data_IF_005414116101
#
_entry.id   IF_005414116101
#
_cell.length_a   1.000
_cell.length_b   1.000
_cell.length_c   1.000
_cell.angle_alpha   90.00
_cell.angle_beta   90.00
_cell.angle_gamma   90.00
#
_symmetry.space_group_name_H-M   'P 1'
#
loop_
_entity.id
_entity.type
_entity.pdbx_description
1 polymer ?
#
# COMPACT_ATOMS: atom_id res chain seq x y z
N UNK A 1 -11.85 -44.98 56.82
CA UNK A 1 -10.87 -44.57 55.74
C UNK A 1 -11.14 -42.92 55.31
N UNK A 2 -10.69 -41.99 55.64
CA UNK A 2 -10.89 -40.94 54.78
C UNK A 2 -9.33 -40.57 54.24
N UNK A 3 -9.67 -40.11 52.83
CA UNK A 3 -8.67 -40.19 51.98
C UNK A 3 -7.91 -38.62 52.55
N UNK A 4 -6.68 -38.66 52.34
CA UNK A 4 -5.52 -37.61 52.65
C UNK A 4 -5.59 -36.69 51.51
N UNK A 5 -6.33 -35.80 50.66
CA UNK A 5 -6.24 -35.05 49.70
C UNK A 5 -4.85 -34.14 49.96
N UNK A 6 -3.70 -34.25 49.26
CA UNK A 6 -2.77 -33.55 49.66
C UNK A 6 -2.87 -32.02 49.38
N UNK A 7 -2.25 -30.83 50.02
CA UNK A 7 -2.74 -29.70 49.52
C UNK A 7 -1.75 -29.16 48.46
N UNK A 8 -0.87 -29.57 48.19
CA UNK A 8 0.03 -29.56 46.75
C UNK A 8 -0.66 -29.66 45.46
N UNK A 9 -1.73 -29.57 45.11
CA UNK A 9 -2.53 -29.30 43.96
C UNK A 9 -3.38 -28.06 43.87
N UNK A 10 -3.33 -27.45 45.00
CA UNK A 10 -3.92 -26.05 44.83
C UNK A 10 -2.91 -25.50 44.63
N UNK A 11 -1.62 -25.38 45.05
CA UNK A 11 -0.79 -24.13 44.34
C UNK A 11 0.22 -24.13 43.00
N UNK A 12 -0.74 -25.17 42.19
CA UNK A 12 -0.23 -25.53 40.66
C UNK A 12 -1.93 -24.30 39.73
N UNK A 13 -2.56 -23.99 40.43
CA UNK A 13 -3.58 -23.72 39.70
C UNK A 13 -3.81 -21.40 39.59
N UNK A 14 -2.57 -20.85 40.51
CA UNK A 14 -2.43 -19.95 41.02
C UNK A 14 -0.83 -19.03 39.88
N UNK A 15 -0.46 -20.20 39.32
CA UNK A 15 0.94 -19.57 38.48
C UNK A 15 0.54 -19.51 36.67
N UNK A 16 -0.74 -19.56 36.33
CA UNK A 16 -1.14 -19.27 35.29
C UNK A 16 -1.73 -18.02 34.90
N UNK A 17 -1.90 -17.26 35.66
CA UNK A 17 -3.01 -15.99 35.70
C UNK A 17 -1.92 -14.93 34.99
N UNK A 18 -1.09 -14.95 34.99
CA UNK A 18 -0.32 -13.42 34.27
C UNK A 18 0.13 -13.31 32.93
N UNK A 19 -0.93 -14.69 32.08
CA UNK A 19 -0.39 -14.76 30.53
C UNK A 19 -1.58 -14.10 29.33
N UNK A 20 -2.60 -13.19 30.12
CA UNK A 20 -3.35 -12.61 29.50
C UNK A 20 -3.27 -10.95 29.68
N UNK A 21 -2.25 -10.06 29.98
CA UNK A 21 -1.85 -9.17 30.30
C UNK A 21 -0.53 -8.68 28.98
N UNK A 22 -1.48 -8.47 27.41
CA UNK A 22 -0.70 -8.34 26.71
C UNK A 22 -1.55 -7.84 25.10
N UNK A 23 -2.46 -8.70 24.82
CA UNK A 23 -3.78 -8.03 23.99
C UNK A 23 -3.70 -6.67 23.57
N UNK A 24 -2.75 -5.69 22.81
CA UNK A 24 -3.33 -4.62 22.83
C UNK A 24 -3.72 -4.89 21.59
N UNK A 25 -5.12 -4.84 21.00
CA UNK A 25 -5.81 -4.65 20.04
C UNK A 25 -5.95 -3.52 18.88
N UNK A 26 -5.03 -2.78 19.53
CA UNK A 26 -5.28 -0.72 19.26
C UNK A 26 -4.35 -0.94 17.49
N UNK A 27 -5.07 -0.08 16.61
CA UNK A 27 -4.42 -0.05 14.97
C UNK A 27 -3.13 0.73 15.28
N UNK A 28 -2.00 0.35 14.87
CA UNK A 28 -0.67 0.54 14.40
C UNK A 28 -0.97 1.92 14.01
N UNK A 29 0.20 2.88 14.84
CA UNK A 29 -0.12 4.35 14.75
C UNK A 29 0.71 4.44 12.81
N UNK A 30 -0.01 5.43 11.89
CA UNK A 30 0.75 5.36 10.63
C UNK A 30 1.39 6.43 10.62
N UNK A 31 2.27 7.01 9.49
CA UNK A 31 2.89 8.34 9.71
C UNK A 31 1.81 9.23 8.67
N UNK A 32 1.21 9.77 9.24
CA UNK A 32 0.64 11.26 8.52
C UNK A 32 0.82 12.30 8.54
N UNK A 33 2.06 12.63 8.82
CA UNK A 33 2.84 13.95 8.36
C UNK A 33 3.02 14.12 7.10
N UNK A 34 2.97 13.36 6.03
CA UNK A 34 3.19 13.31 5.32
C UNK A 34 1.87 14.20 3.79
N UNK A 35 0.76 13.53 4.83
CA UNK A 35 -0.74 14.25 4.45
C UNK A 35 -1.34 15.26 5.09
N UNK A 36 -0.53 15.42 6.19
CA UNK A 36 -1.00 16.77 7.05
C UNK A 36 -0.23 18.03 6.48
N UNK A 37 1.02 17.58 5.64
CA UNK A 37 1.71 18.80 5.31
C UNK A 37 1.09 18.94 3.69
N UNK A 38 0.22 18.30 2.99
CA UNK A 38 -0.14 18.51 1.75
C UNK A 38 -1.74 18.58 1.57
N UNK A 39 -2.52 18.02 2.70
CA UNK A 39 -4.49 18.26 2.72
C UNK A 39 -4.68 19.55 3.23
N UNK A 40 -5.48 19.80 2.23
CA UNK A 40 -6.41 20.94 2.70
C UNK A 40 -7.73 20.16 3.24
N UNK A 41 -8.11 18.87 2.85
CA UNK A 41 -9.09 18.33 3.61
C UNK A 41 -8.85 16.55 3.34
N UNK A 42 -9.15 15.83 4.31
CA UNK A 42 -9.07 14.51 4.25
C UNK A 42 -10.03 14.22 3.05
N UNK A 43 -9.77 13.00 2.41
CA UNK A 43 -11.04 12.20 1.26
C UNK A 43 -12.41 11.56 2.55
N UNK A 44 -12.13 11.56 3.78
CA UNK A 44 -13.32 10.65 4.25
C UNK A 44 -13.17 10.78 5.47
N UNK A 45 -13.84 10.80 6.86
CA UNK A 45 -13.15 10.44 8.19
C UNK A 45 -12.31 8.98 8.54
N UNK A 46 -11.67 9.01 9.43
CA UNK A 46 -10.84 8.40 9.37
C UNK A 46 -11.24 6.54 9.77
N UNK A 47 -12.20 7.23 10.61
CA UNK A 47 -12.58 5.27 11.10
C UNK A 47 -14.02 5.04 9.86
N UNK A 48 -14.17 5.67 8.74
CA UNK A 48 -14.73 5.25 7.38
C UNK A 48 -13.76 4.67 6.51
N UNK A 49 -12.74 5.66 6.53
CA UNK A 49 -11.73 4.74 5.47
C UNK A 49 -10.68 3.43 6.53
N UNK A 50 -11.04 3.05 7.77
CA UNK A 50 -10.47 2.40 8.40
C UNK A 50 -11.42 1.06 7.80
N UNK A 51 -12.60 1.40 7.94
CA UNK A 51 -13.63 -0.15 7.21
C UNK A 51 -13.84 -0.35 5.67
N UNK A 52 -13.91 1.06 5.27
CA UNK A 52 -14.48 0.93 3.61
C UNK A 52 -13.57 1.49 2.04
N UNK A 53 -12.27 1.68 3.00
CA UNK A 53 -10.57 1.85 2.00
C UNK A 53 -10.53 1.10 0.74
N UNK A 54 -10.77 -0.24 0.78
CA UNK A 54 -10.71 -1.07 -0.14
C UNK A 54 -12.19 -0.86 -1.05
N UNK A 55 -13.29 -0.99 -0.51
CA UNK A 55 -14.34 -0.22 -1.31
C UNK A 55 -14.44 0.36 -2.26
N UNK A 56 -13.93 1.67 -1.88
CA UNK A 56 -13.49 2.68 -2.52
C UNK A 56 -12.56 2.63 -3.78
N UNK A 57 -11.58 1.94 -3.06
CA UNK A 57 -10.48 1.69 -4.02
C UNK A 57 -10.74 0.65 -5.71
N UNK A 58 -11.45 -0.05 -5.13
CA UNK A 58 -12.01 -1.21 -6.04
C UNK A 58 -13.07 -0.76 -7.05
N UNK A 59 -14.01 0.23 -6.59
CA UNK A 59 -14.89 0.96 -7.23
C UNK A 59 -14.06 1.77 -8.45
N UNK A 60 -12.92 2.86 -7.98
CA UNK A 60 -12.49 3.23 -8.86
C UNK A 60 -11.31 2.97 -9.62
N UNK A 61 -10.99 1.54 -9.42
CA UNK A 61 -10.20 0.71 -10.48
C UNK A 61 -10.74 0.49 -11.16
N UNK A 62 -12.12 -0.04 -10.88
CA UNK A 62 -13.28 -1.15 -12.20
C UNK A 62 -13.72 0.66 -13.13
N UNK A 63 -13.81 1.84 -12.62
CA UNK A 63 -14.32 2.66 -13.32
C UNK A 63 -12.97 3.00 -14.36
N UNK A 64 -12.09 3.33 -13.58
CA UNK A 64 -10.71 3.74 -14.48
C UNK A 64 -10.40 2.72 -15.46
N UNK A 65 -10.33 1.48 -15.42
CA UNK A 65 -9.89 0.36 -15.77
C UNK A 65 -10.43 -0.57 -17.11
N UNK A 66 -11.82 -0.50 -16.26
CA UNK A 66 -12.43 -0.81 -17.54
C UNK A 66 -13.47 0.21 -17.98
N UNK A 67 -14.18 1.04 -17.21
CA UNK A 67 -15.04 1.98 -18.35
C UNK A 67 -14.27 3.64 -18.42
N UNK A 68 -13.19 3.49 -18.25
CA UNK A 68 -12.19 4.56 -19.08
C UNK A 68 -12.42 6.06 -18.02
N UNK A 69 -13.05 5.64 -17.04
CA UNK A 69 -13.56 7.05 -16.04
C UNK A 69 -13.01 7.26 -14.95
N UNK A 70 -12.28 8.36 -14.94
CA UNK A 70 -11.12 8.66 -13.91
C UNK A 70 -11.41 10.47 -13.21
N UNK A 71 -11.56 9.68 -12.27
CA UNK A 71 -12.25 10.86 -10.80
C UNK A 71 -10.60 11.34 -10.05
N UNK A 72 -10.48 12.13 -9.05
CA UNK A 72 -9.82 12.37 -8.33
C UNK A 72 -10.08 12.28 -6.73
N UNK A 73 -11.98 12.01 -6.49
CA UNK A 73 -12.05 11.20 -5.10
C UNK A 73 -11.71 9.82 -5.33
N UNK A 74 -11.04 9.50 -4.34
CA UNK A 74 -10.84 7.57 -3.95
C UNK A 74 -9.82 7.25 -5.24
N UNK A 75 -8.53 8.41 -6.18
CA UNK A 75 -7.89 8.14 -7.00
C UNK A 75 -6.92 7.56 -6.01
N UNK A 76 -6.17 6.60 -6.30
CA UNK A 76 -5.08 5.69 -6.19
C UNK A 76 -3.60 6.36 -6.09
N UNK A 77 -3.54 7.24 -6.91
CA UNK A 77 -2.35 8.32 -7.45
C UNK A 77 -2.41 9.54 -5.99
N UNK A 78 -3.75 10.11 -5.98
CA UNK A 78 -3.77 10.68 -4.99
C UNK A 78 -3.97 10.52 -3.55
N UNK A 79 -4.05 9.17 -3.22
CA UNK A 79 -3.78 8.62 -2.32
C UNK A 79 -1.82 8.07 -1.85
N UNK A 80 -1.47 8.21 -3.06
CA UNK A 80 0.05 7.48 -3.10
C UNK A 80 0.46 9.00 -2.88
N UNK A 81 0.14 10.13 -3.60
CA UNK A 81 0.77 11.25 -3.42
C UNK A 81 0.72 12.17 -1.91
N UNK A 82 -0.30 11.77 -1.32
CA UNK A 82 -0.64 12.87 0.22
C UNK A 82 -0.06 11.71 1.22
N UNK A 83 -0.21 10.50 1.00
CA UNK A 83 0.18 9.84 2.03
C UNK A 83 1.59 8.96 2.47
N UNK A 84 2.00 8.76 0.73
CA UNK A 84 3.13 8.87 0.66
C UNK A 84 4.49 9.57 0.98
N UNK A 85 5.69 9.39 1.83
CA UNK A 85 6.87 10.31 1.66
C UNK A 85 7.64 10.18 0.94
N UNK A 86 8.17 10.78 0.22
CA UNK A 86 9.24 11.03 -1.26
C UNK A 86 10.55 10.24 -0.83
N UNK A 87 11.15 10.47 0.16
CA UNK A 87 12.12 9.77 0.72
C UNK A 87 12.28 10.06 2.22
N UNK A 88 12.89 9.22 2.59
CA UNK A 88 13.27 9.33 4.58
C UNK A 88 14.12 10.49 4.45
N UNK A 89 14.21 10.52 5.67
CA UNK A 89 14.95 11.92 6.35
C UNK A 89 16.63 11.87 6.29
N UNK A 90 17.42 10.42 5.94
CA UNK A 90 18.57 10.26 5.11
C UNK A 90 18.70 10.36 3.68
N UNK A 91 17.61 10.70 2.62
CA UNK A 91 17.40 10.67 1.83
C UNK A 91 17.06 9.73 0.67
N UNK A 92 16.87 8.25 1.12
CA UNK A 92 16.41 6.91 0.75
C UNK A 92 15.33 7.18 0.10
N UNK A 93 15.17 6.15 -0.45
CA UNK A 93 13.28 6.23 -0.99
C UNK A 93 12.57 5.12 -0.56
N UNK A 94 11.26 5.71 -0.25
CA UNK A 94 10.76 4.52 0.81
C UNK A 94 9.51 3.97 -0.06
N UNK A 95 9.76 2.30 0.08
CA UNK A 95 9.34 1.14 -0.36
C UNK A 95 8.26 0.50 0.12
N UNK A 96 7.31 0.20 -0.13
CA UNK A 96 6.09 -0.68 -0.13
C UNK A 96 6.60 -2.06 0.95
N UNK A 97 8.11 -3.01 0.69
CA UNK A 97 8.46 -3.95 0.82
C UNK A 97 9.54 -3.71 1.74
N UNK A 98 10.00 -2.16 1.93
CA UNK A 98 11.15 -2.25 3.18
C UNK A 98 11.02 -2.76 3.99
N UNK A 99 12.53 -3.03 4.62
CA UNK A 99 12.34 -3.97 6.14
C UNK A 99 11.50 -2.84 8.01
N UNK A 100 11.79 -1.49 7.21
CA UNK A 100 11.60 -0.78 7.64
C UNK A 100 9.91 -0.09 7.76
N UNK A 101 9.49 -0.67 7.44
CA UNK A 101 7.82 -0.30 7.26
C UNK A 101 7.00 1.07 7.31
N UNK A 102 8.05 2.16 7.05
CA UNK A 102 7.89 2.99 7.12
C UNK A 102 6.79 3.35 6.12
N UNK A 103 6.32 3.13 4.82
CA UNK A 103 5.46 3.44 3.71
C UNK A 103 4.28 3.09 4.52
N UNK A 104 3.42 4.27 4.53
CA UNK A 104 2.30 4.38 5.01
C UNK A 104 1.21 3.02 4.62
N UNK A 105 1.20 2.55 3.41
CA UNK A 105 0.03 1.48 3.22
C UNK A 105 0.50 0.12 3.41
N UNK A 106 2.12 -0.25 4.04
CA UNK A 106 2.40 -1.46 4.05
C UNK A 106 2.58 -1.32 5.60
N UNK A 107 2.18 -0.35 6.68
CA UNK A 107 2.02 -0.37 7.91
C UNK A 107 0.28 -1.24 8.09
N UNK A 108 -0.11 -0.49 7.74
CA UNK A 108 -1.50 -1.03 7.77
C UNK A 108 -1.82 -2.75 7.12
N UNK A 109 -1.33 -3.08 5.83
CA UNK A 109 -1.44 -3.91 5.38
C UNK A 109 -0.37 -4.87 6.08
N UNK A 110 0.28 -4.99 6.71
CA UNK A 110 1.24 -5.91 7.54
C UNK A 110 0.68 -6.19 8.94
N UNK A 111 0.01 -5.08 9.49
CA UNK A 111 -1.41 -5.70 10.52
C UNK A 111 -2.27 -6.49 10.61
N UNK A 112 -3.31 -5.72 8.84
CA UNK A 112 -3.90 -7.15 8.88
C UNK A 112 -3.57 -7.94 8.11
N UNK A 113 -2.74 -8.25 7.69
CA UNK A 113 -2.46 -9.39 7.16
C UNK A 113 -2.44 -9.59 5.63
N UNK A 114 -2.63 -8.41 5.19
CA UNK A 114 -2.93 -8.27 3.63
C UNK A 114 -1.67 -8.08 2.97
N UNK A 115 -1.50 -8.81 1.48
CA UNK A 115 -0.64 -8.42 0.64
C UNK A 115 -0.68 -7.14 -0.10
N UNK A 116 -0.05 -6.11 -0.79
CA UNK A 116 -0.11 -5.09 -1.47
C UNK A 116 0.16 -5.96 -2.90
N UNK A 117 -0.39 -6.24 -3.89
CA UNK A 117 -0.10 -6.39 -5.15
C UNK A 117 0.09 -5.36 -6.36
N UNK A 118 -0.73 -4.19 -6.41
CA UNK A 118 -0.61 -2.79 -6.72
C UNK A 118 0.11 -2.60 -6.95
N UNK A 119 1.73 -2.83 -6.17
CA UNK A 119 2.63 -2.16 -6.91
C UNK A 119 3.84 -3.32 -7.08
N UNK A 120 3.80 -4.38 -7.24
CA UNK A 120 4.50 -5.64 -8.16
C UNK A 120 4.35 -4.77 -9.41
N UNK A 121 3.64 -4.06 -10.25
CA UNK A 121 3.74 -3.44 -11.25
C UNK A 121 3.78 -1.85 -11.11
N UNK A 122 2.95 -1.32 -10.08
CA UNK A 122 2.97 -0.10 -10.13
C UNK A 122 3.84 1.05 -9.41
N UNK A 123 3.93 1.62 -9.70
CA UNK A 123 5.07 2.51 -8.26
C UNK A 123 4.29 2.75 -7.32
N UNK A 124 5.35 2.79 -5.99
CA UNK A 124 4.53 2.64 -4.96
C UNK A 124 4.47 4.30 -4.15
N UNK A 125 5.71 4.84 -4.95
CA UNK A 125 5.72 6.36 -4.61
C UNK A 125 5.55 7.38 -5.34
N UNK A 126 5.80 8.89 -4.94
CA UNK A 126 5.30 10.31 -5.95
C UNK A 126 6.22 10.23 -6.77
N UNK A 127 7.00 9.55 -6.96
CA UNK A 127 8.37 10.25 -7.83
C UNK A 127 8.42 10.27 -9.50
N UNK A 128 6.93 9.40 -9.52
CA UNK A 128 6.57 9.18 -11.05
C UNK A 128 6.13 10.57 -11.23
N UNK A 129 5.84 11.36 -10.57
CA UNK A 129 4.41 12.28 -10.28
C UNK A 129 5.42 13.89 -11.16
N UNK A 130 6.53 13.51 -10.95
CA UNK A 130 7.58 14.82 -11.56
C UNK A 130 7.90 14.69 -12.66
N UNK A 131 8.38 13.14 -13.12
CA UNK A 131 9.27 13.04 -14.06
C UNK A 131 8.42 12.11 -15.16
N UNK A 132 7.25 12.98 -16.34
CA UNK A 132 6.61 11.78 -17.29
C UNK A 132 7.29 11.19 -17.61
N UNK A 133 8.83 11.34 -17.80
CA UNK A 133 9.53 10.32 -18.57
C UNK A 133 10.09 9.28 -17.41
N UNK A 134 9.59 8.84 -16.05
CA UNK A 134 9.99 7.99 -15.27
C UNK A 134 10.03 6.81 -15.97
N UNK A 135 10.59 6.20 -16.35
CA UNK A 135 10.81 4.34 -16.89
C UNK A 135 11.46 4.15 -15.09
N UNK A 136 10.68 3.03 -14.82
CA UNK A 136 11.57 2.58 -13.67
C UNK A 136 12.57 1.36 -14.12
N UNK A 137 13.79 1.94 -13.60
CA UNK A 137 14.73 1.45 -14.13
C UNK A 137 14.78 -0.42 -13.63
N UNK A 138 14.86 -1.01 -14.78
CA UNK A 138 14.28 -1.92 -14.64
C UNK A 138 15.68 -3.35 -14.29
N UNK A 139 15.09 -3.92 -13.72
CA UNK A 139 16.34 -4.90 -12.54
C UNK A 139 17.25 -5.91 -13.77
N UNK A 140 16.72 -6.11 -14.87
CA UNK A 140 17.25 -6.50 -15.63
C UNK A 140 17.34 -6.13 -17.18
N UNK A 141 18.09 -6.25 -17.77
CA UNK A 141 18.68 -5.85 -19.13
C UNK A 141 18.08 -6.81 -20.33
N UNK A 142 18.22 -8.09 -19.44
CA UNK A 142 17.55 -9.19 -20.42
C UNK A 142 16.32 -9.22 -21.14
N UNK A 143 15.17 -8.47 -20.25
CA UNK A 143 13.79 -8.78 -20.94
C UNK A 143 13.56 -7.43 -22.19
N UNK A 144 14.39 -6.08 -22.26
CA UNK A 144 14.35 -5.66 -23.13
C UNK A 144 14.80 -5.30 -24.42
N UNK A 145 15.68 -6.09 -24.96
CA UNK A 145 16.19 -6.89 -26.27
C UNK A 145 15.09 -6.56 -27.37
N UNK A 146 14.09 -6.46 -26.63
CA UNK A 146 13.16 -5.81 -28.21
C UNK A 146 13.26 -4.31 -28.88
N UNK A 147 13.67 -3.39 -28.31
CA UNK A 147 14.08 -2.41 -29.01
C UNK A 147 15.67 -1.81 -29.25
N UNK A 148 16.08 -3.14 -29.91
CA UNK A 148 17.43 -2.37 -30.23
C UNK A 148 17.22 -1.99 -31.63
N UNK A 149 16.30 -1.13 -32.10
CA UNK A 149 15.73 -0.25 -33.28
C UNK A 149 14.92 0.71 -32.55
N UNK A 150 15.46 2.04 -32.56
CA UNK A 150 15.04 2.91 -31.96
C UNK A 150 13.61 3.67 -32.38
N UNK A 151 12.24 2.93 -31.58
CA UNK A 151 10.96 3.35 -31.52
C UNK A 151 10.52 4.77 -31.74
N UNK A 152 10.17 4.99 -33.52
CA UNK A 152 10.19 6.29 -33.62
C UNK A 152 8.83 6.88 -33.06
N UNK A 153 8.44 8.06 -32.82
CA UNK A 153 6.95 8.59 -33.18
C UNK A 153 6.01 7.95 -34.34
N UNK A 154 6.52 8.22 -35.01
CA UNK A 154 6.09 7.57 -35.97
C UNK A 154 5.41 6.25 -36.10
N UNK A 155 6.36 5.48 -35.49
CA UNK A 155 6.04 3.58 -34.78
C UNK A 155 4.53 4.03 -33.72
N UNK A 156 4.21 4.82 -33.05
CA UNK A 156 3.64 4.95 -32.10
C UNK A 156 2.44 5.44 -33.17
N UNK A 157 2.22 5.88 -33.76
CA UNK A 157 0.90 6.47 -34.81
C UNK A 157 -0.07 5.56 -35.33
N UNK A 158 0.66 4.69 -35.95
CA UNK A 158 -0.07 3.16 -36.40
C UNK A 158 -0.41 2.55 -35.21
N UNK A 159 -0.50 2.54 -34.20
CA UNK A 159 -1.04 1.92 -33.19
C UNK A 159 -2.50 3.19 -33.00
N UNK A 160 -2.59 3.92 -33.22
CA UNK A 160 -3.59 4.89 -33.33
C UNK A 160 -4.58 4.66 -34.43
N UNK A 161 -4.12 4.51 -35.51
CA UNK A 161 -5.24 4.12 -36.46
C UNK A 161 -5.44 2.94 -36.94
N UNK A 162 -5.32 1.72 -35.83
CA UNK A 162 -5.84 0.31 -36.21
C UNK A 162 -7.11 0.46 -35.04
N UNK A 163 -7.28 1.39 -34.18
CA UNK A 163 -8.47 1.54 -33.28
C UNK A 163 -9.30 2.42 -33.90
N UNK A 164 -9.60 3.32 -34.84
CA UNK A 164 -10.75 4.16 -35.78
C UNK A 164 -10.99 3.56 -36.87
N UNK A 165 -11.23 2.02 -36.79
CA UNK A 165 -12.36 1.36 -37.88
C UNK A 165 -13.74 0.89 -37.17
N UNK A 166 -14.86 0.74 -37.83
CA UNK A 166 -16.09 0.75 -37.27
C UNK A 166 -16.25 -0.71 -37.12
#
# INVERSE_FOLDING_TARGET
MPSQLKPALLLSMLGLLPLLAGCDASPPETNLAPAKAKAVQCVEPTADMRRNHMVYLDVHRDDSLMDGIRTTKHSLVECIYCHVAAAREDGSAVHYNDAQKDHFCATCHDYVGVKIDCFQCHADRPAVMKQPDYQHKLISAVYHQLLKNDVTLADMVLVSEQWDKP
#
